data_IF_445936537004
#
_entry.id   IF_445936537004
#
_cell.length_a   1.000
_cell.length_b   1.000
_cell.length_c   1.000
_cell.angle_alpha   90.00
_cell.angle_beta   90.00
_cell.angle_gamma   90.00
#
_symmetry.space_group_name_H-M   'P 1'
#
loop_
_entity.id
_entity.type
_entity.pdbx_description
1 polymer ?
#
# COMPACT_ATOMS: atom_id res chain seq x y z
N UNK A 1 15.38 12.00 19.06
CA UNK A 1 17.04 11.87 18.25
C UNK A 1 16.39 11.86 17.01
N UNK A 2 16.50 13.06 15.98
CA UNK A 2 16.27 12.63 14.72
C UNK A 2 17.75 11.67 14.52
N UNK A 3 17.15 11.22 12.94
CA UNK A 3 18.01 9.99 12.45
C UNK A 3 17.96 10.19 10.80
N UNK A 4 18.95 11.10 9.89
CA UNK A 4 18.72 10.31 8.87
C UNK A 4 19.02 9.04 8.05
N UNK A 5 18.23 8.40 7.62
CA UNK A 5 18.58 6.64 7.24
C UNK A 5 18.65 6.90 5.50
N UNK A 6 19.69 5.88 5.46
CA UNK A 6 19.85 5.45 3.79
C UNK A 6 19.01 4.59 3.58
N UNK A 7 18.82 4.22 2.15
CA UNK A 7 18.30 2.12 1.89
C UNK A 7 19.26 1.43 2.53
N UNK A 8 18.44 0.58 3.38
CA UNK A 8 19.73 -0.81 3.44
C UNK A 8 19.90 -0.64 5.31
N UNK A 9 19.82 1.04 5.44
CA UNK A 9 19.67 0.63 7.07
C UNK A 9 18.44 -0.06 8.07
N UNK A 10 19.24 -0.30 9.38
CA UNK A 10 18.55 -0.76 10.05
C UNK A 10 17.72 0.45 10.87
N UNK A 11 16.73 0.50 11.35
CA UNK A 11 15.77 1.05 12.17
C UNK A 11 15.83 0.27 13.85
N UNK A 12 16.22 0.77 14.89
CA UNK A 12 16.59 -0.04 16.07
C UNK A 12 14.79 -0.23 16.66
N UNK A 13 14.54 -1.24 16.32
CA UNK A 13 13.38 -2.18 17.00
C UNK A 13 13.42 -3.32 17.52
N UNK A 14 13.19 -3.36 18.96
CA UNK A 14 14.07 -4.60 19.65
C UNK A 14 12.56 -5.83 18.93
N UNK A 15 13.06 -6.78 18.61
CA UNK A 15 12.46 -8.09 18.30
C UNK A 15 12.21 -8.18 16.98
N UNK A 16 12.61 -6.54 16.38
CA UNK A 16 11.87 -6.76 14.45
C UNK A 16 12.66 -6.56 14.01
N UNK A 17 13.22 -7.28 13.12
CA UNK A 17 14.27 -6.57 11.56
C UNK A 17 13.39 -5.21 10.93
N UNK A 18 13.90 -4.52 10.78
CA UNK A 18 13.20 -3.11 10.47
C UNK A 18 14.42 -2.65 9.42
N UNK A 19 14.13 -2.35 8.12
CA UNK A 19 15.17 -2.44 6.93
C UNK A 19 14.70 -0.92 6.30
N UNK A 20 15.17 -0.14 6.05
CA UNK A 20 14.82 0.78 5.00
C UNK A 20 15.18 0.62 3.56
N UNK A 21 14.05 0.69 2.63
CA UNK A 21 14.17 -0.01 1.37
C UNK A 21 14.20 1.03 0.76
N UNK A 22 13.78 2.52 0.83
CA UNK A 22 13.69 3.78 0.19
C UNK A 22 14.00 4.79 1.26
N UNK A 23 14.42 5.80 0.74
CA UNK A 23 14.44 7.24 1.43
C UNK A 23 15.38 8.33 0.56
N UNK A 24 15.34 9.58 0.05
CA UNK A 24 16.09 10.19 -0.06
C UNK A 24 16.12 10.04 -1.57
N UNK A 25 15.29 9.57 -2.19
CA UNK A 25 15.10 9.38 -3.73
C UNK A 25 15.63 8.13 -4.18
N UNK A 26 16.46 7.75 -3.53
CA UNK A 26 17.09 6.23 -3.51
C UNK A 26 16.47 4.91 -3.28
N UNK A 27 16.61 3.70 -3.55
CA UNK A 27 16.48 2.78 -3.35
C UNK A 27 17.38 1.82 -2.71
N UNK A 28 17.13 0.57 -2.24
CA UNK A 28 18.28 -0.67 -1.87
C UNK A 28 18.73 -1.20 -3.36
N UNK A 29 20.00 -1.31 -3.38
CA UNK A 29 20.31 -1.93 -4.94
C UNK A 29 20.56 -3.08 -4.55
N UNK A 30 20.88 -4.06 -3.12
CA UNK A 30 21.08 -5.18 -3.05
C UNK A 30 19.58 -6.04 -2.30
N UNK A 31 19.75 -7.10 -3.02
CA UNK A 31 18.36 -7.71 -2.63
C UNK A 31 18.56 -8.40 -0.99
N UNK A 32 17.49 -8.13 -0.40
CA UNK A 32 17.47 -8.79 0.59
C UNK A 32 17.84 -10.33 0.95
N UNK A 33 18.02 -11.02 1.96
CA UNK A 33 18.14 -12.74 1.98
C UNK A 33 16.81 -12.97 1.48
N UNK A 34 17.25 -14.24 0.74
CA UNK A 34 15.76 -15.04 0.16
C UNK A 34 14.97 -14.06 -0.51
N UNK A 35 15.24 -12.97 -0.98
CA UNK A 35 14.79 -11.82 -2.19
C UNK A 35 15.65 -12.25 -3.41
N UNK A 36 15.65 -10.92 -4.44
CA UNK A 36 16.58 -10.92 -5.95
C UNK A 36 15.94 -11.99 -6.86
N UNK A 37 14.88 -12.52 -6.77
CA UNK A 37 14.28 -13.51 -7.86
C UNK A 37 13.99 -12.16 -9.12
N UNK A 38 13.78 -12.81 -10.46
CA UNK A 38 13.43 -12.18 -11.45
C UNK A 38 12.37 -11.65 -11.00
N UNK A 39 11.96 -10.30 -11.32
CA UNK A 39 10.68 -9.96 -11.39
C UNK A 39 9.75 -9.77 -12.88
N UNK A 40 8.81 -10.92 -13.29
CA UNK A 40 8.49 -10.75 -14.33
C UNK A 40 7.49 -9.88 -14.75
N UNK A 41 7.05 -9.02 -14.29
CA UNK A 41 6.59 -7.62 -14.42
C UNK A 41 7.45 -6.34 -14.83
N UNK A 42 8.75 -6.55 -15.14
CA UNK A 42 9.37 -5.60 -15.53
C UNK A 42 10.02 -5.39 -16.66
N UNK A 43 9.51 -6.01 -17.49
CA UNK A 43 9.43 -6.26 -19.12
C UNK A 43 8.14 -5.09 -19.18
N UNK A 44 7.37 -5.60 -19.09
CA UNK A 44 5.63 -4.86 -19.35
C UNK A 44 5.46 -3.35 -18.78
N UNK A 45 6.58 -2.73 -17.61
CA UNK A 45 6.50 -2.21 -17.31
C UNK A 45 6.33 -0.23 -18.14
N UNK A 46 5.65 0.38 -18.23
CA UNK A 46 5.70 1.84 -18.88
C UNK A 46 5.87 2.65 -17.31
N UNK A 47 6.76 3.34 -17.76
CA UNK A 47 7.13 5.03 -16.54
C UNK A 47 5.81 5.73 -16.71
N UNK A 48 5.56 6.84 -15.86
CA UNK A 48 4.65 8.00 -16.09
C UNK A 48 5.55 8.95 -16.57
N UNK A 49 5.22 9.33 -17.38
CA UNK A 49 5.69 11.08 -17.75
C UNK A 49 4.57 11.98 -16.95
N UNK A 50 3.74 11.94 -16.47
CA UNK A 50 2.83 12.58 -15.44
C UNK A 50 2.04 11.72 -14.42
N UNK A 51 2.13 12.83 -13.71
CA UNK A 51 0.81 12.11 -12.71
C UNK A 51 -0.43 11.70 -12.65
N UNK A 52 -1.17 10.66 -12.66
CA UNK A 52 -2.27 10.00 -13.06
C UNK A 52 -3.06 10.89 -12.25
N UNK A 53 -2.99 11.09 -10.85
CA UNK A 53 -3.89 11.88 -10.48
C UNK A 53 -3.73 13.36 -10.42
N UNK A 54 -2.57 13.48 -10.15
CA UNK A 54 -2.95 15.56 -10.35
C UNK A 54 -2.55 16.16 -11.73
N UNK A 55 -2.42 15.21 -12.79
CA UNK A 55 -1.68 15.93 -14.11
C UNK A 55 -0.57 16.42 -14.46
N UNK A 56 0.00 17.08 -13.11
CA UNK A 56 1.23 17.15 -13.43
C UNK A 56 2.81 16.35 -13.64
N UNK A 57 4.07 16.99 -14.33
CA UNK A 57 5.17 16.50 -14.45
C UNK A 57 5.18 14.92 -13.00
N UNK A 58 6.01 13.66 -13.34
CA UNK A 58 6.55 12.97 -12.46
C UNK A 58 7.98 13.96 -11.80
N UNK A 59 8.04 13.00 -10.70
CA UNK A 59 9.75 13.42 -9.96
C UNK A 59 9.98 14.95 -9.41
N UNK A 60 8.89 15.10 -9.46
CA UNK A 60 8.95 16.63 -8.88
C UNK A 60 8.34 17.23 -7.24
N UNK A 61 8.26 16.04 -6.58
CA UNK A 61 7.55 16.19 -5.84
C UNK A 61 8.22 15.55 -3.83
N UNK A 62 7.75 15.42 -2.92
CA UNK A 62 8.23 14.98 -1.97
C UNK A 62 8.01 13.64 -1.69
N UNK A 63 6.81 13.07 -2.35
CA UNK A 63 6.59 11.71 -2.47
C UNK A 63 7.77 10.49 -2.74
N UNK A 64 8.47 11.06 -3.97
CA UNK A 64 9.77 10.55 -4.40
C UNK A 64 10.55 10.12 -3.06
N UNK A 65 10.93 11.17 -2.33
CA UNK A 65 11.80 10.93 -1.02
C UNK A 65 11.58 10.10 -0.08
N UNK A 66 9.87 8.91 0.06
CA UNK A 66 9.57 8.80 0.83
C UNK A 66 10.31 7.58 1.58
N UNK A 67 10.56 7.35 2.49
CA UNK A 67 11.16 6.52 3.58
C UNK A 67 10.57 5.41 3.55
N UNK A 68 10.45 4.22 3.02
CA UNK A 68 9.93 2.81 2.58
C UNK A 68 10.62 1.77 3.64
N UNK A 69 10.06 1.20 4.31
CA UNK A 69 10.31 -0.29 5.17
C UNK A 69 9.99 -1.97 4.86
N UNK A 70 10.84 -2.52 5.23
CA UNK A 70 10.36 -4.09 5.35
C UNK A 70 10.85 -4.39 6.68
N UNK A 71 9.79 -4.76 6.93
CA UNK A 71 9.53 -5.50 9.06
C UNK A 71 9.38 -6.87 8.84
N UNK A 72 10.55 -7.67 9.51
CA UNK A 72 10.29 -8.88 9.51
C UNK A 72 10.30 -9.29 11.17
N UNK A 73 8.98 -10.00 11.32
CA UNK A 73 8.62 -10.53 12.48
C UNK A 73 9.16 -12.34 12.82
N UNK A 74 9.97 -12.60 13.09
CA UNK A 74 10.24 -14.64 12.86
C UNK A 74 9.75 -14.58 10.96
N UNK A 75 9.03 -15.18 10.91
CA UNK A 75 8.23 -15.15 9.08
C UNK A 75 7.61 -14.48 8.91
N UNK A 76 6.79 -14.06 9.92
CA UNK A 76 6.19 -12.74 9.27
C UNK A 76 6.85 -11.65 8.63
N UNK A 77 6.39 -10.45 7.39
CA UNK A 77 6.98 -9.79 6.83
C UNK A 77 6.08 -8.47 6.44
N UNK A 78 5.80 -7.24 6.97
CA UNK A 78 5.17 -6.09 6.22
C UNK A 78 6.14 -5.48 5.45
N UNK A 79 5.48 -4.76 4.71
CA UNK A 79 5.90 -3.51 3.77
C UNK A 79 4.95 -2.33 3.65
N UNK A 80 5.81 -1.31 4.19
CA UNK A 80 5.45 -0.06 3.96
C UNK A 80 6.04 0.83 3.27
N UNK A 81 5.52 1.33 2.38
CA UNK A 81 7.01 2.48 1.67
C UNK A 81 6.27 4.03 1.73
N UNK A 82 5.71 4.34 1.95
CA UNK A 82 4.80 5.49 2.80
C UNK A 82 4.62 5.93 1.32
N UNK A 83 4.70 6.62 0.44
CA UNK A 83 3.85 7.18 -0.87
C UNK A 83 4.57 7.18 -2.11
N UNK A 84 6.16 5.91 -1.80
CA UNK A 84 6.62 6.07 -2.71
C UNK A 84 5.92 5.60 -4.21
N UNK A 85 6.85 6.20 -5.19
CA UNK A 85 5.82 6.91 -6.46
C UNK A 85 5.98 5.39 -7.50
N UNK A 86 4.75 5.43 -8.69
CA UNK A 86 5.12 4.34 -9.65
C UNK A 86 6.47 4.05 -10.42
N UNK A 87 7.43 5.11 -10.06
CA UNK A 87 8.48 5.00 -11.38
C UNK A 87 9.83 4.24 -9.66
N UNK A 88 9.63 5.07 -8.82
CA UNK A 88 10.07 4.56 -7.54
C UNK A 88 9.98 3.15 -7.14
N UNK A 89 8.86 2.35 -7.46
CA UNK A 89 8.70 1.17 -7.91
C UNK A 89 9.40 0.63 -8.53
N UNK A 90 9.60 0.48 -9.99
CA UNK A 90 10.79 0.04 -10.70
C UNK A 90 11.89 0.22 -10.29
N UNK A 91 12.30 1.47 -9.69
CA UNK A 91 13.66 1.20 -9.14
C UNK A 91 13.92 0.24 -8.05
N UNK A 92 13.27 -0.07 -7.20
CA UNK A 92 13.00 -1.11 -6.08
C UNK A 92 13.09 -2.05 -6.60
N UNK A 93 12.28 -2.66 -7.85
CA UNK A 93 11.73 -4.07 -8.08
C UNK A 93 12.27 -4.46 -9.34
N UNK A 94 13.03 -4.07 -9.90
CA UNK A 94 12.97 -4.05 -11.23
C UNK A 94 15.25 -4.03 -11.47
N UNK A 95 15.77 -4.53 -11.92
CA UNK A 95 15.15 -6.28 -12.90
C UNK A 95 14.57 -7.53 -11.80
N UNK A 96 14.82 -7.67 -10.96
CA UNK A 96 15.02 -8.26 -9.55
C UNK A 96 14.00 -7.61 -8.48
N UNK A 97 12.95 -8.30 -7.92
CA UNK A 97 11.87 -8.27 -6.57
C UNK A 97 13.29 -8.20 -5.22
N UNK A 98 13.85 -6.79 -5.30
CA UNK A 98 14.90 -7.10 -4.57
C UNK A 98 14.39 -7.12 -2.79
N UNK A 99 13.01 -7.52 -2.38
CA UNK A 99 12.49 -6.81 -1.21
C UNK A 99 11.80 -8.33 -0.73
N UNK A 100 11.90 -9.03 -1.88
CA UNK A 100 10.91 -10.55 -2.01
C UNK A 100 9.29 -10.44 -1.49
N UNK A 101 8.94 -11.68 -0.64
CA UNK A 101 7.24 -11.30 -0.62
C UNK A 101 6.67 -11.18 0.39
N UNK A 102 6.02 -10.19 0.87
CA UNK A 102 5.26 -10.15 2.09
C UNK A 102 4.11 -10.50 2.69
N UNK A 103 3.47 -10.73 3.81
CA UNK A 103 2.47 -11.04 4.26
C UNK A 103 1.71 -9.99 4.16
N UNK A 104 1.54 -9.14 4.51
CA UNK A 104 0.66 -7.79 4.57
C UNK A 104 1.80 -6.67 3.98
N UNK A 105 1.10 -5.66 3.29
CA UNK A 105 1.12 -4.65 2.27
C UNK A 105 0.17 -3.65 2.65
N UNK A 106 0.89 -2.45 3.68
CA UNK A 106 0.01 -1.01 3.59
C UNK A 106 0.54 -0.40 1.99
N UNK A 107 -0.30 -0.37 1.58
CA UNK A 107 -0.10 0.18 0.21
C UNK A 107 0.63 1.36 -0.24
N UNK A 108 1.12 1.65 -1.10
CA UNK A 108 1.74 3.42 -1.42
C UNK A 108 0.50 4.38 -1.58
N UNK A 109 0.95 5.43 -0.97
CA UNK A 109 -0.09 6.41 -1.53
C UNK A 109 -1.36 6.23 -1.09
N UNK A 110 -1.67 5.96 -0.54
CA UNK A 110 -3.37 5.83 0.22
C UNK A 110 -3.51 4.89 -0.96
N UNK A 111 -3.44 4.26 -1.90
CA UNK A 111 -3.60 3.37 -2.61
C UNK A 111 -4.39 3.96 -4.47
N UNK A 112 -3.17 5.00 -4.61
CA UNK A 112 -3.58 6.11 -5.68
C UNK A 112 -2.98 5.37 -7.08
N UNK A 113 -3.29 5.48 -8.38
CA UNK A 113 -2.80 4.80 -10.15
C UNK A 113 -1.29 5.15 -9.97
N UNK A 114 -0.83 6.51 -9.00
CA UNK A 114 0.06 6.89 -9.67
C UNK A 114 1.30 6.40 -8.31
N UNK A 115 1.12 5.01 -7.90
CA UNK A 115 1.65 4.10 -7.25
C UNK A 115 1.27 2.92 -7.49
N UNK A 116 1.34 1.74 -6.58
CA UNK A 116 0.97 0.63 -6.81
C UNK A 116 1.51 -0.17 -7.91
N UNK A 117 2.19 -0.62 -8.61
CA UNK A 117 2.58 -0.60 -9.87
C UNK A 117 2.74 -2.47 -9.88
N UNK A 118 2.30 -3.04 -11.01
CA UNK A 118 2.25 -4.62 -10.31
C UNK A 118 3.74 -5.10 -10.27
N UNK A 119 4.72 -4.08 -10.78
CA UNK A 119 5.94 -4.52 -10.61
C UNK A 119 6.39 -4.48 -8.91
N UNK A 120 5.59 -4.00 -8.03
CA UNK A 120 5.31 -4.05 -6.88
C UNK A 120 4.36 -5.00 -6.36
N UNK A 121 3.35 -4.74 -6.63
CA UNK A 121 2.17 -5.07 -6.09
C UNK A 121 2.13 -6.64 -5.99
N UNK A 122 2.42 -7.20 -7.72
CA UNK A 122 2.07 -8.56 -7.91
C UNK A 122 3.82 -9.12 -7.59
N UNK A 123 4.84 -8.54 -7.39
CA UNK A 123 5.72 -9.33 -7.03
C UNK A 123 6.18 -9.33 -5.62
N UNK A 124 5.55 -8.44 -4.75
CA UNK A 124 5.31 -8.69 -3.49
C UNK A 124 4.20 -9.82 -2.92
N UNK A 125 3.30 -10.28 -4.02
CA UNK A 125 2.30 -11.46 -2.92
C UNK A 125 1.91 -11.30 -2.02
N UNK A 126 1.33 -10.29 -1.53
CA UNK A 126 0.40 -9.95 -0.72
C UNK A 126 -0.46 -11.05 0.31
N UNK A 127 -0.25 -11.91 1.08
CA UNK A 127 -2.04 -12.15 1.39
C UNK A 127 -3.06 -11.47 1.87
N UNK A 128 -2.24 -9.88 2.70
CA UNK A 128 -3.50 -8.82 3.11
C UNK A 128 -2.65 -7.42 2.35
N UNK A 129 -3.67 -6.94 1.39
CA UNK A 129 -3.60 -5.41 1.48
C UNK A 129 -4.20 -4.84 1.93
N UNK A 130 -3.78 -3.51 3.21
CA UNK A 130 -4.22 -2.14 3.69
C UNK A 130 -4.53 -1.15 3.19
N UNK A 131 -5.32 -0.45 3.04
CA UNK A 131 -5.46 1.21 2.11
C UNK A 131 -5.67 1.54 3.39
N UNK A 132 -4.79 2.57 3.37
CA UNK A 132 -4.99 4.04 4.13
C UNK A 132 -5.38 5.03 3.85
N UNK A 133 -6.46 5.00 3.04
CA UNK A 133 -6.93 5.80 2.25
C UNK A 133 -8.51 6.40 2.84
N UNK A 134 -8.68 7.56 2.30
CA UNK A 134 -9.81 8.98 2.57
C UNK A 134 -11.07 8.25 2.03
N UNK A 135 -12.06 8.97 1.72
CA UNK A 135 -13.54 8.90 1.11
C UNK A 135 -13.23 9.33 -0.13
N UNK A 136 -12.33 10.46 -0.38
CA UNK A 136 -12.22 10.98 -1.64
C UNK A 136 -10.76 10.96 -2.36
N UNK A 137 -10.12 9.72 -1.58
CA UNK A 137 -8.40 10.00 -1.39
C UNK A 137 -8.26 8.42 -1.61
N UNK A 138 -7.22 7.92 -2.55
CA UNK A 138 -7.16 6.39 -2.72
C UNK A 138 -8.75 5.26 -3.11
N UNK A 139 -8.47 4.42 -4.13
CA UNK A 139 -9.56 3.83 -4.41
C UNK A 139 -9.95 3.84 -5.78
N UNK A 140 -8.73 4.70 -6.67
CA UNK A 140 -9.31 4.38 -8.06
C UNK A 140 -9.15 3.25 -8.61
N UNK A 141 -10.18 3.12 -9.75
CA UNK A 141 -9.59 1.95 -10.47
C UNK A 141 -8.76 1.53 -11.05
N UNK A 142 -8.11 2.01 -11.56
CA UNK A 142 -6.42 1.72 -12.14
C UNK A 142 -5.76 1.10 -11.19
N UNK A 143 -5.67 1.42 -9.92
CA UNK A 143 -4.89 1.07 -8.67
C UNK A 143 -5.58 -0.06 -7.54
N UNK A 144 -7.19 -0.09 -7.87
CA UNK A 144 -7.70 -1.33 -7.15
C UNK A 144 -7.78 -1.92 -8.53
N UNK A 145 -7.65 -2.25 -9.61
CA UNK A 145 -7.30 -3.06 -10.05
C UNK A 145 -5.77 -4.12 -9.81
N UNK A 146 -5.02 -3.57 -9.93
CA UNK A 146 -4.00 -3.94 -9.82
C UNK A 146 -3.65 -4.57 -7.99
N UNK A 147 -4.34 -4.15 -7.06
CA UNK A 147 -4.49 -4.67 -5.77
C UNK A 147 -5.11 -5.63 -5.85
N UNK A 148 -6.39 -5.60 -6.33
CA UNK A 148 -7.34 -6.85 -6.21
C UNK A 148 -6.92 -7.92 -7.09
N UNK A 149 -6.11 -8.28 -7.85
CA UNK A 149 -5.67 -8.98 -8.88
C UNK A 149 -4.24 -9.48 -8.35
N UNK A 150 -4.09 -9.19 -7.69
CA UNK A 150 -2.86 -9.58 -6.84
C UNK A 150 -2.44 -10.88 -6.75
N UNK A 151 -1.41 -11.44 -6.96
CA UNK A 151 -1.19 -13.51 -7.11
C UNK A 151 -1.10 -13.63 -5.65
N UNK A 152 -2.44 -14.49 -4.65
CA UNK A 152 -1.67 -14.84 -3.48
C UNK A 152 -3.29 -13.75 -2.64
N UNK A 153 -3.43 -13.02 -2.99
CA UNK A 153 -4.28 -11.47 -1.85
C UNK A 153 -5.79 -12.57 -1.29
N UNK A 154 -5.38 -12.65 -0.39
CA UNK A 154 -6.61 -13.33 0.10
C UNK A 154 -7.92 -12.28 0.89
N UNK A 155 -7.57 -11.05 0.93
CA UNK A 155 -8.26 -9.96 1.44
C UNK A 155 -7.79 -8.27 1.01
N UNK A 156 -8.62 -7.59 0.81
CA UNK A 156 -8.34 -5.62 1.36
C UNK A 156 -8.80 -5.17 1.93
N UNK A 157 -7.86 -4.22 3.27
CA UNK A 157 -8.73 -3.80 4.36
C UNK A 157 -9.10 -2.64 4.19
N UNK A 158 -9.72 -1.33 4.21
CA UNK A 158 -9.54 0.10 3.80
C UNK A 158 -9.86 0.76 5.31
N UNK A 159 -9.61 1.44 5.40
CA UNK A 159 -9.39 2.66 6.88
C UNK A 159 -10.10 3.34 5.96
N UNK A 160 -10.69 3.85 5.16
CA UNK A 160 -12.13 4.24 4.94
C UNK A 160 -12.84 3.79 3.76
N UNK A 161 -13.97 3.74 3.61
CA UNK A 161 -15.12 3.62 2.30
C UNK A 161 -14.32 4.67 1.38
N UNK A 162 -14.30 4.29 0.11
CA UNK A 162 -13.76 5.32 -1.31
C UNK A 162 -14.90 5.40 -2.04
N UNK A 163 -15.27 6.68 -2.39
CA UNK A 163 -15.92 6.93 -3.43
C UNK A 163 -15.87 7.05 -4.41
N UNK A 164 -14.64 6.93 -4.71
CA UNK A 164 -13.81 6.62 -6.43
C UNK A 164 -13.88 5.55 -6.78
N UNK A 165 -14.03 4.53 -6.11
CA UNK A 165 -14.13 3.05 -6.72
C UNK A 165 -15.07 2.72 -7.55
N UNK A 166 -16.43 3.24 -7.39
CA UNK A 166 -17.96 2.63 -7.73
C UNK A 166 -17.80 1.44 -7.07
N UNK A 167 -19.23 0.45 -7.66
CA UNK A 167 -19.33 -0.62 -7.31
C UNK A 167 -18.53 -1.79 -7.39
N UNK A 168 -17.92 -1.47 -8.67
CA UNK A 168 -16.94 -2.51 -8.74
C UNK A 168 -15.90 -2.85 -8.12
N UNK A 169 -15.26 -1.67 -7.57
CA UNK A 169 -14.07 -1.76 -6.75
C UNK A 169 -14.40 -1.68 -5.24
N UNK A 170 -15.29 -1.79 -4.76
CA UNK A 170 -15.50 -1.58 -3.69
C UNK A 170 -15.57 -2.86 -2.72
N UNK A 171 -14.75 -2.81 -1.80
CA UNK A 171 -14.73 -4.23 -0.76
C UNK A 171 -15.95 -4.26 0.04
N UNK A 172 -16.04 -5.50 1.06
CA UNK A 172 -17.58 -5.56 1.69
C UNK A 172 -17.13 -5.21 3.24
N UNK A 173 -18.05 -4.40 3.61
CA UNK A 173 -18.44 -3.74 4.12
C UNK A 173 -17.52 -3.16 5.70
N UNK A 174 -17.65 -4.90 5.99
CA UNK A 174 -16.74 -5.52 7.19
C UNK A 174 -15.15 -5.67 7.24
N UNK A 175 -14.56 -5.06 6.28
CA UNK A 175 -13.15 -4.92 6.15
C UNK A 175 -12.80 -3.29 6.11
N UNK A 176 -14.02 -2.35 5.89
CA UNK A 176 -13.65 -1.09 5.99
C UNK A 176 -14.13 -0.44 7.53
N UNK A 177 -12.89 0.01 7.76
CA UNK A 177 -12.97 0.38 9.84
C UNK A 177 -14.31 1.78 9.30
N UNK A 178 -13.82 2.74 8.52
CA UNK A 178 -14.51 4.41 8.77
C UNK A 178 -15.63 4.21 7.27
N UNK A 179 -16.83 3.61 7.90
CA UNK A 179 -17.61 3.39 6.04
C UNK A 179 -18.45 4.93 6.73
N UNK A 180 -18.93 5.63 5.29
CA UNK A 180 -20.23 6.54 5.14
C UNK A 180 -21.47 5.77 4.88
N UNK A 181 -22.79 6.18 5.88
CA UNK A 181 -23.64 6.38 5.14
C UNK A 181 -24.72 6.29 4.15
N UNK A 182 -23.71 6.16 3.15
CA UNK A 182 -24.36 6.81 1.34
C UNK A 182 -24.65 5.28 0.86
N UNK A 183 -25.20 5.16 -0.22
CA UNK A 183 -25.17 4.51 -1.31
C UNK A 183 -24.04 4.47 -2.25
N UNK A 184 -23.88 3.27 -2.35
CA UNK A 184 -22.15 3.18 -3.10
C UNK A 184 -22.53 3.48 -4.48
N UNK A 185 -21.95 4.79 -5.07
CA UNK A 185 -22.26 4.98 -6.45
C UNK A 185 -22.00 3.67 -7.59
N UNK A 186 -22.55 3.82 -8.73
CA UNK A 186 -22.47 2.89 -9.22
C UNK A 186 -21.44 2.98 -10.18
N UNK A 187 -21.50 4.14 -10.87
CA UNK A 187 -19.61 4.38 -11.35
C UNK A 187 -19.14 4.92 -10.20
N UNK A 188 -17.55 4.83 -10.58
CA UNK A 188 -16.24 5.77 -10.19
C UNK A 188 -16.26 7.11 -10.02
N UNK A 189 -16.21 7.93 -9.06
CA UNK A 189 -16.09 9.28 -9.14
C UNK A 189 -15.01 9.44 -9.21
N UNK A 190 -15.09 10.89 -10.25
CA UNK A 190 -14.20 11.58 -11.05
C UNK A 190 -13.34 12.35 -9.53
N UNK A 191 -12.31 12.27 -9.03
CA UNK A 191 -11.49 13.28 -8.06
C UNK A 191 -11.37 14.67 -8.29
N UNK A 192 -12.27 15.55 -7.51
CA UNK A 192 -11.68 16.95 -7.31
C UNK A 192 -10.75 17.33 -7.66
N UNK A 193 -10.36 18.05 -8.69
CA UNK A 193 -9.15 18.88 -8.89
C UNK A 193 -8.76 20.14 -7.97
N UNK A 194 -7.80 19.86 -7.49
CA UNK A 194 -7.31 21.68 -6.79
C UNK A 194 -8.05 22.63 -7.38
N UNK A 195 -8.43 23.75 -6.49
CA UNK A 195 -9.51 24.96 -6.63
C UNK A 195 -10.39 24.53 -7.70
N UNK A 196 -11.45 23.82 -8.11
CA UNK A 196 -12.34 23.67 -8.81
C UNK A 196 -13.38 22.83 -7.59
N UNK A 197 -14.77 23.48 -7.62
CA UNK A 197 -15.70 23.28 -6.60
C UNK A 197 -15.75 22.16 -6.05
N UNK A 198 -14.99 21.93 -4.83
CA UNK A 198 -13.96 21.27 -4.26
C UNK A 198 -14.97 20.85 -3.17
N UNK A 199 -15.87 19.44 -2.65
CA UNK A 199 -16.75 19.83 -1.45
C UNK A 199 -15.81 19.59 -0.13
N UNK A 200 -16.40 20.48 0.44
CA UNK A 200 -16.27 20.57 1.99
C UNK A 200 -15.49 19.39 2.37
N UNK A 201 -14.31 19.70 3.42
CA UNK A 201 -13.43 17.98 3.77
C UNK A 201 -14.71 17.60 4.12
N UNK A 202 -14.70 15.93 4.55
CA UNK A 202 -15.29 15.05 5.02
C UNK A 202 -15.45 15.72 6.60
N UNK A 203 -16.00 15.78 7.52
CA UNK A 203 -16.14 16.19 8.80
C UNK A 203 -15.21 14.50 9.32
N UNK A 204 -13.92 15.17 10.09
CA UNK A 204 -13.20 14.52 10.55
C UNK A 204 -13.41 15.28 12.43
N UNK A 205 -14.84 14.90 12.97
CA UNK A 205 -14.67 15.48 14.42
C UNK A 205 -15.63 14.03 14.88
N UNK A 206 -15.54 13.33 14.38
CA UNK A 206 -16.39 12.16 15.01
C UNK A 206 -15.48 10.62 15.86
N UNK A 207 -16.26 9.52 15.65
CA UNK A 207 -15.56 8.54 16.14
C UNK A 207 -14.35 7.84 15.16
N UNK A 208 -12.91 7.76 14.95
CA UNK A 208 -12.17 7.37 14.47
C UNK A 208 -11.89 5.90 14.67
N UNK A 209 -12.18 5.23 13.66
CA UNK A 209 -12.14 3.29 14.04
C UNK A 209 -10.61 3.06 13.06
N UNK A 210 -9.89 1.77 13.87
CA UNK A 210 -8.91 1.68 12.75
C UNK A 210 -8.44 0.31 12.51
N UNK A 211 -7.98 -0.08 11.70
CA UNK A 211 -7.55 -1.68 11.49
C UNK A 211 -6.32 -1.90 11.85
N UNK A 212 -5.84 -3.55 12.76
CA UNK A 212 -4.69 -3.67 13.86
C UNK A 212 -4.65 -5.25 12.91
N UNK A 213 -3.40 -5.24 12.86
CA UNK A 213 -2.65 -6.73 12.37
C UNK A 213 -1.92 -6.69 13.81
N UNK A 214 -2.25 -7.67 14.02
CA UNK A 214 -1.58 -8.68 15.19
C UNK A 214 -1.15 -10.26 14.78
N UNK A 215 0.63 -9.90 14.66
CA UNK A 215 0.96 -10.93 14.05
C UNK A 215 2.02 -11.88 14.97
N UNK A 216 2.57 -13.21 14.26
CA UNK A 216 2.76 -13.98 14.85
C UNK A 216 4.66 -14.60 14.57
N UNK A 217 5.48 -15.31 15.65
CA UNK A 217 6.77 -15.15 14.93
C UNK A 217 6.64 -16.19 13.54
N UNK A 218 5.90 -17.34 13.93
CA UNK A 218 5.13 -18.19 13.18
C UNK A 218 4.67 -18.05 11.78
N UNK A 219 4.71 -16.86 11.31
CA UNK A 219 3.90 -16.02 10.37
C UNK A 219 2.32 -15.61 10.11
N UNK A 220 1.72 -16.57 11.10
CA UNK A 220 0.22 -16.09 11.26
C UNK A 220 0.32 -14.89 11.34
N UNK A 221 -0.55 -14.59 11.26
CA UNK A 221 -1.64 -12.92 11.73
C UNK A 221 -2.98 -13.41 11.54
N UNK A 222 -3.49 -11.56 12.52
CA UNK A 222 -4.99 -11.74 12.44
C UNK A 222 -5.20 -10.37 12.44
N UNK A 223 -6.36 -10.07 11.40
CA UNK A 223 -6.60 -8.29 11.15
C UNK A 223 -7.85 -8.47 11.85
N UNK A 224 -8.25 -6.81 12.46
CA UNK A 224 -9.13 -6.63 13.20
C UNK A 224 -9.64 -5.30 13.14
N UNK A 225 -11.09 -5.19 12.73
CA UNK A 225 -11.72 -4.12 12.39
C UNK A 225 -12.67 -3.05 14.02
N UNK A 226 -11.96 -2.50 14.29
CA UNK A 226 -12.36 -1.87 15.15
C UNK A 226 -13.79 -1.31 15.41
N UNK A 227 -13.84 -1.13 14.23
CA UNK A 227 -16.16 -0.51 14.05
C UNK A 227 -16.83 -1.67 14.40
N UNK A 228 -16.50 -2.81 13.86
CA UNK A 228 -17.36 -3.98 13.70
C UNK A 228 -17.06 -4.68 14.96
N UNK A 229 -15.80 -5.24 15.08
CA UNK A 229 -15.09 -6.33 15.91
C UNK A 229 -15.09 -7.44 15.10
N UNK A 230 -15.17 -7.23 13.84
CA UNK A 230 -14.60 -8.09 13.29
C UNK A 230 -13.48 -8.59 12.88
N UNK A 231 -13.13 -9.87 12.93
CA UNK A 231 -11.65 -10.68 13.30
C UNK A 231 -11.21 -11.92 11.82
N UNK A 232 -10.41 -11.26 11.16
CA UNK A 232 -9.89 -12.53 10.25
C UNK A 232 -8.90 -13.27 10.63
N UNK A 233 -8.08 -14.66 10.83
CA UNK A 233 -6.95 -15.15 10.68
C UNK A 233 -6.55 -15.48 9.75
N UNK A 234 -4.98 -15.24 9.44
CA UNK A 234 -4.60 -15.51 8.60
C UNK A 234 -3.41 -17.10 8.80
N UNK A 235 -3.53 -17.94 8.64
CA UNK A 235 -2.74 -18.96 9.11
C UNK A 235 -1.27 -18.82 8.49
N UNK A 236 -0.25 -19.52 9.11
CA UNK A 236 1.13 -19.25 8.66
C UNK A 236 1.41 -20.13 7.18
N UNK A 237 1.97 -19.67 6.19
CA UNK A 237 2.37 -20.29 5.25
C UNK A 237 3.64 -20.71 5.08
N UNK A 238 4.08 -21.88 4.49
CA UNK A 238 5.28 -21.88 3.75
C UNK A 238 6.35 -21.35 2.93
N UNK A 239 7.03 -20.49 3.12
CA UNK A 239 7.45 -20.14 1.91
C UNK A 239 9.03 -20.80 1.93
#
# INVERSE_FOLDING_TARGET
>A
KHTVVKPGDRVPIAGLDVRVMSSAGETVKTPLPGAGTRNPYCATFKPHTVNPVSGQPVGNTEDEQSVGTHTTFGKFRFVYLGDLTWNKEFDLMCPANRIGAADVFLVSRHGQPSSNSEVLVHALRPRVIITNNGPRKGGQPDAMRILLSSPGLEDLWQIHFSFLGGQEYTVPGIFVANSEQAAIPVAPMTPPQPGAQTPPASPHDGTAYWIKVSARMDGSFTVTNSRTGFMKAYSAVNR
#
